data_IF_109978120250
#
_entry.id   IF_109978120250
#
_cell.length_a   1.000
_cell.length_b   1.000
_cell.length_c   1.000
_cell.angle_alpha   90.00
_cell.angle_beta   90.00
_cell.angle_gamma   90.00
#
_symmetry.space_group_name_H-M   'P 1'
#
loop_
_entity.id
_entity.type
_entity.pdbx_description
1 polymer ?
#
# COMPACT_ATOMS: atom_id res chain seq x y z
N UNK A 1 -3.50 -3.15 15.81
CA UNK A 1 -4.03 -3.42 14.36
C UNK A 1 -4.02 -5.21 14.22
N UNK A 2 -5.06 -5.70 14.02
CA UNK A 2 -5.86 -7.04 14.32
C UNK A 2 -5.07 -7.83 12.61
N UNK A 3 -5.22 -6.72 11.81
CA UNK A 3 -4.75 -7.45 10.55
C UNK A 3 -3.72 -8.13 10.74
N UNK A 4 -3.82 -9.10 9.47
CA UNK A 4 -2.40 -9.16 9.07
C UNK A 4 -1.55 -8.72 7.14
N UNK A 5 -2.46 -7.93 6.86
CA UNK A 5 -1.42 -6.92 5.77
C UNK A 5 -2.44 -5.76 5.71
N UNK A 6 -2.06 -4.60 4.90
CA UNK A 6 -2.96 -3.58 4.49
C UNK A 6 -2.73 -3.64 2.84
N UNK A 7 -4.60 -3.29 2.39
CA UNK A 7 -4.17 -3.24 0.71
C UNK A 7 -4.08 -1.48 0.91
N UNK A 8 -3.69 -0.90 0.07
CA UNK A 8 -3.67 0.63 -0.30
C UNK A 8 -4.74 1.24 -1.83
N UNK A 9 -5.88 1.21 -1.64
CA UNK A 9 -6.57 1.38 -2.69
C UNK A 9 -6.25 3.23 -3.44
N UNK A 10 -5.08 3.41 -3.71
CA UNK A 10 -4.34 4.25 -4.47
C UNK A 10 -4.84 5.09 -6.31
N UNK A 11 -6.39 5.16 -6.02
CA UNK A 11 -6.81 6.06 -7.00
C UNK A 11 -6.55 7.46 -7.63
N UNK A 12 -6.16 7.67 -8.72
CA UNK A 12 -6.32 9.02 -8.60
C UNK A 12 -7.34 10.21 -8.39
N UNK A 13 -6.82 10.89 -7.83
CA UNK A 13 -7.93 11.73 -7.00
C UNK A 13 -7.28 13.31 -7.17
N UNK A 14 -8.08 14.51 -7.41
CA UNK A 14 -7.40 15.50 -7.56
C UNK A 14 -6.69 15.66 -8.31
N UNK A 15 -6.76 15.12 -9.57
CA UNK A 15 -5.87 14.69 -10.64
C UNK A 15 -4.14 14.70 -10.39
N UNK A 16 -4.40 14.40 -9.44
CA UNK A 16 -2.93 13.39 -9.46
C UNK A 16 -3.02 11.50 -9.16
N UNK A 17 -2.26 11.36 -10.17
CA UNK A 17 -2.56 10.13 -10.07
C UNK A 17 -2.00 9.02 -9.28
N UNK A 18 -2.68 8.18 -9.00
CA UNK A 18 -2.15 6.91 -8.11
C UNK A 18 -1.99 7.70 -6.37
N UNK A 19 -2.90 8.74 -6.31
CA UNK A 19 -2.89 9.56 -5.21
C UNK A 19 -2.51 8.72 -3.63
N UNK A 20 -1.94 9.39 -2.66
CA UNK A 20 -1.86 8.91 -1.67
C UNK A 20 -1.63 9.62 -0.76
N UNK A 21 -3.04 10.52 0.33
CA UNK A 21 -3.00 10.86 1.07
C UNK A 21 -1.90 10.29 2.15
N UNK A 22 -2.16 12.35 3.07
CA UNK A 22 -1.55 12.27 4.55
C UNK A 22 -1.68 10.81 5.41
N UNK A 23 -3.28 10.85 5.80
CA UNK A 23 -3.96 9.55 6.30
C UNK A 23 -3.21 8.31 6.03
N UNK A 24 -3.60 8.24 4.56
CA UNK A 24 -3.01 7.00 4.38
C UNK A 24 -1.66 6.78 4.34
N UNK A 25 -0.62 7.59 4.19
CA UNK A 25 1.03 7.89 4.47
C UNK A 25 1.25 7.37 5.82
N UNK A 26 0.32 8.05 6.67
CA UNK A 26 0.42 7.93 8.40
C UNK A 26 -0.12 6.41 8.39
N UNK A 27 -0.96 5.86 7.70
CA UNK A 27 -1.51 4.43 8.11
C UNK A 27 -0.50 3.28 7.76
N UNK A 28 0.30 3.69 7.02
CA UNK A 28 1.37 2.45 5.85
C UNK A 28 2.64 3.12 6.84
N UNK A 29 2.72 3.80 7.19
CA UNK A 29 3.89 4.09 8.49
C UNK A 29 3.60 3.13 9.50
N UNK A 30 2.01 3.01 10.33
CA UNK A 30 2.04 2.20 11.05
C UNK A 30 2.00 0.92 10.74
N UNK A 31 1.44 0.34 9.50
CA UNK A 31 1.41 -0.98 8.89
C UNK A 31 3.56 -1.43 9.42
N UNK A 32 4.21 -0.20 8.83
CA UNK A 32 5.46 -0.90 8.54
C UNK A 32 6.33 -0.88 9.99
N UNK A 33 6.15 -0.27 10.92
CA UNK A 33 6.68 -0.54 12.31
C UNK A 33 5.64 -1.62 12.64
N UNK A 34 4.94 -1.91 12.50
CA UNK A 34 4.34 -3.19 13.32
C UNK A 34 4.43 -4.57 12.62
N UNK A 35 5.82 -4.06 11.01
CA UNK A 35 5.82 -5.92 10.36
C UNK A 35 4.76 -6.15 9.42
N UNK A 36 4.01 -5.23 9.37
CA UNK A 36 2.37 -5.71 8.49
C UNK A 36 3.07 -5.69 7.15
N UNK A 37 2.85 -6.59 6.13
CA UNK A 37 3.09 -6.45 4.76
C UNK A 37 1.96 -5.03 3.96
N UNK A 38 2.42 -4.15 2.95
CA UNK A 38 1.83 -3.21 2.89
C UNK A 38 1.88 -3.65 1.26
N UNK A 39 0.57 -3.67 0.70
CA UNK A 39 0.30 -3.90 -0.90
C UNK A 39 -0.49 -2.54 -1.18
N UNK A 40 -0.18 -1.98 -2.46
CA UNK A 40 -0.76 -0.97 -3.21
C UNK A 40 -1.35 -1.60 -4.57
N UNK A 41 -2.42 -0.63 -4.73
CA UNK A 41 -3.40 -1.45 -6.03
C UNK A 41 -2.68 -0.64 -7.18
N UNK A 42 -2.39 0.43 -7.02
CA UNK A 42 -1.88 1.31 -8.31
C UNK A 42 -0.06 1.61 -8.29
N UNK A 43 0.70 1.55 -8.98
CA UNK A 43 1.89 2.22 -8.81
C UNK A 43 2.32 3.38 -7.88
N UNK A 44 3.56 3.78 -7.50
CA UNK A 44 3.86 4.82 -6.09
C UNK A 44 3.55 6.12 -7.04
N UNK A 45 3.17 6.73 -6.30
CA UNK A 45 2.77 7.97 -7.45
C UNK A 45 4.07 8.87 -7.55
N UNK A 46 3.93 9.93 -8.03
CA UNK A 46 5.02 10.84 -8.12
C UNK A 46 4.31 12.37 -7.41
N UNK A 47 5.09 12.12 -5.74
CA UNK A 47 5.06 13.40 -5.13
C UNK A 47 6.45 13.53 -4.37
N UNK A 48 6.31 14.62 -3.69
CA UNK A 48 7.61 14.78 -2.69
C UNK A 48 7.44 14.05 -1.64
N UNK A 49 7.10 13.03 -1.16
CA UNK A 49 7.14 11.96 -0.68
C UNK A 49 6.73 10.50 -0.75
N UNK A 50 7.55 10.77 -2.15
CA UNK A 50 7.54 8.80 -3.05
C UNK A 50 8.33 8.50 -2.16
N UNK A 51 9.50 9.37 -1.66
CA UNK A 51 10.39 8.18 -1.04
C UNK A 51 10.08 7.15 0.44
N UNK A 52 9.81 7.87 1.32
CA UNK A 52 8.99 8.01 2.08
C UNK A 52 8.02 6.60 1.53
N UNK A 53 7.21 6.16 0.98
CA UNK A 53 6.70 5.23 0.05
C UNK A 53 7.24 4.05 -0.08
N UNK A 54 8.47 4.64 -0.87
CA UNK A 54 9.35 3.48 -1.30
C UNK A 54 9.98 2.66 -0.07
N UNK A 55 10.56 3.94 0.68
CA UNK A 55 11.59 2.85 1.73
C UNK A 55 10.33 2.40 2.80
N UNK A 56 9.18 2.00 2.62
CA UNK A 56 7.94 1.31 3.10
C UNK A 56 8.12 -0.17 2.39
N UNK A 57 8.76 0.04 1.33
CA UNK A 57 8.69 -1.37 0.68
C UNK A 57 7.54 -1.87 0.25
N UNK A 58 6.35 -1.18 -0.29
CA UNK A 58 5.28 -2.13 -0.13
C UNK A 58 4.97 -3.07 -1.81
N UNK A 59 4.37 -3.79 -1.54
CA UNK A 59 4.35 -4.66 -3.39
C UNK A 59 3.09 -4.28 -4.02
N UNK A 60 3.29 -4.16 -5.04
CA UNK A 60 2.63 -3.39 -5.67
C UNK A 60 1.72 -4.04 -7.03
N UNK A 61 0.89 -3.96 -6.88
CA UNK A 61 -0.29 -5.02 -7.16
C UNK A 61 -0.73 -4.82 -8.82
N UNK A 62 -0.86 -3.60 -9.45
CA UNK A 62 -1.40 -3.26 -10.32
C UNK A 62 -2.84 -3.89 -11.07
N UNK A 63 -3.53 -3.32 -10.02
CA UNK A 63 -4.79 -4.17 -10.45
C UNK A 63 -5.03 -5.48 -9.81
N UNK A 64 -4.07 -6.16 -9.85
CA UNK A 64 -4.39 -7.85 -9.75
C UNK A 64 -4.51 -8.12 -8.27
N UNK A 65 -5.57 -8.70 -8.07
CA UNK A 65 -5.90 -8.46 -6.33
C UNK A 65 -6.10 -10.19 -6.31
N UNK A 66 -5.67 -11.28 -7.47
CA UNK A 66 -5.26 -12.84 -7.10
C UNK A 66 -3.91 -12.99 -6.26
N UNK A 67 -3.22 -12.03 -6.22
CA UNK A 67 -1.72 -12.18 -5.12
C UNK A 67 -2.09 -12.10 -3.86
N UNK A 68 -3.16 -11.74 -3.48
CA UNK A 68 -3.98 -11.41 -1.83
C UNK A 68 -4.59 -12.53 -1.57
N UNK A 69 -5.37 -13.41 -2.78
CA UNK A 69 -5.69 -14.65 -2.25
C UNK A 69 -4.70 -15.42 -2.11
N UNK A 70 -3.23 -15.44 -3.01
CA UNK A 70 -2.53 -16.36 -2.77
C UNK A 70 -1.92 -15.95 -0.99
N UNK A 71 -1.58 -14.71 -1.19
CA UNK A 71 -1.49 -14.38 0.43
C UNK A 71 -1.91 -14.56 1.35
N UNK A 72 -3.38 -14.74 1.13
CA UNK A 72 -4.26 -15.45 2.12
C UNK A 72 -3.53 -16.77 2.62
N UNK A 73 -3.94 -17.90 1.86
CA UNK A 73 -3.86 -19.46 1.63
C UNK A 73 -2.26 -19.87 2.22
N UNK A 74 -1.59 -18.79 2.28
CA UNK A 74 -0.01 -19.33 2.55
C UNK A 74 0.46 -19.32 3.53
N UNK A 75 -0.76 -18.30 4.76
CA UNK A 75 -0.93 -18.18 5.84
C UNK A 75 -1.70 -18.53 6.83
N UNK A 76 -2.09 -20.39 6.58
CA UNK A 76 -2.96 -21.11 7.15
C UNK A 76 -2.07 -22.24 7.33
#
# INVERSE_FOLDING_TARGET
MRSECILVVNHTKNNIENYIGGNTLLEMGFAFVNKKPIFLLNPIPELNYSPEIIGMKPAILNGDLTILREFAHTRH
#
